data_IF_207409483648
#
_entry.id   IF_207409483648
#
_cell.length_a   1.000
_cell.length_b   1.000
_cell.length_c   1.000
_cell.angle_alpha   90.00
_cell.angle_beta   90.00
_cell.angle_gamma   90.00
#
_symmetry.space_group_name_H-M   'P 1'
#
loop_
_entity.id
_entity.type
_entity.pdbx_description
1 polymer ?
#
# COMPACT_ATOMS: atom_id res chain seq x y z
N UNK A 1 14.19 14.16 9.57
CA UNK A 1 14.40 13.11 9.49
C UNK A 1 13.26 12.80 7.74
N UNK A 2 14.93 12.40 6.79
CA UNK A 2 13.48 12.50 5.96
C UNK A 2 12.80 10.97 5.80
N UNK A 3 12.15 10.48 6.23
CA UNK A 3 11.62 9.22 6.12
C UNK A 3 11.08 8.45 5.54
N UNK A 4 10.52 9.61 3.69
CA UNK A 4 9.68 8.62 2.86
C UNK A 4 9.94 9.86 1.63
N UNK A 5 10.20 9.11 0.86
CA UNK A 5 10.61 9.49 -0.74
C UNK A 5 9.73 8.68 -1.44
N UNK A 6 8.70 9.98 -2.42
CA UNK A 6 7.70 9.30 -3.05
C UNK A 6 8.70 9.75 -4.60
N UNK A 7 8.57 8.76 -5.47
CA UNK A 7 9.71 9.26 -6.81
C UNK A 7 8.86 9.80 -7.83
N UNK A 8 7.44 9.04 -8.01
CA UNK A 8 6.76 9.49 -8.93
C UNK A 8 5.71 10.78 -8.71
N UNK A 9 5.74 11.86 -9.07
CA UNK A 9 4.35 12.94 -8.96
C UNK A 9 3.21 12.52 -8.75
N UNK A 10 2.65 11.70 -9.58
CA UNK A 10 1.31 11.38 -9.85
C UNK A 10 0.90 10.27 -8.04
N UNK A 11 2.03 9.80 -7.47
CA UNK A 11 1.82 9.22 -6.00
C UNK A 11 2.06 10.24 -5.08
N UNK A 12 1.86 11.22 -5.40
CA UNK A 12 1.88 12.32 -4.12
C UNK A 12 0.72 12.86 -2.98
N UNK A 13 0.05 12.45 -3.67
CA UNK A 13 -1.19 12.14 -2.81
C UNK A 13 -1.69 11.22 -2.17
N UNK A 14 -1.09 9.82 -2.01
CA UNK A 14 -0.88 9.09 -1.00
C UNK A 14 -0.12 9.85 0.11
N UNK A 15 1.00 10.33 -0.22
CA UNK A 15 1.46 11.00 1.04
C UNK A 15 0.85 11.71 2.78
N UNK A 16 0.05 11.98 2.36
CA UNK A 16 -0.67 11.89 3.59
C UNK A 16 -1.18 10.31 4.55
N UNK A 17 -1.74 9.48 3.48
CA UNK A 17 -1.86 8.48 4.40
C UNK A 17 -0.50 7.71 4.81
N UNK A 18 0.30 7.48 3.92
CA UNK A 18 1.28 7.31 4.29
C UNK A 18 2.43 7.55 5.18
N UNK A 19 2.32 8.42 5.44
CA UNK A 19 2.64 9.53 7.04
C UNK A 19 1.77 9.14 8.31
N UNK A 20 0.46 9.31 8.03
CA UNK A 20 -0.48 7.96 8.92
C UNK A 20 -0.12 6.64 9.30
N UNK A 21 0.71 5.84 7.92
CA UNK A 21 0.29 4.87 8.39
C UNK A 21 1.92 4.32 9.36
N UNK A 22 3.03 4.85 9.40
CA UNK A 22 3.93 5.19 10.38
C UNK A 22 3.04 5.39 11.57
N UNK A 23 2.26 6.26 12.05
CA UNK A 23 1.66 6.38 13.16
C UNK A 23 0.39 5.88 13.68
N UNK A 24 0.04 4.52 12.70
CA UNK A 24 -0.68 2.94 12.79
C UNK A 24 -0.22 2.67 13.56
N UNK A 25 1.24 2.47 13.39
CA UNK A 25 2.31 1.10 12.88
C UNK A 25 2.76 1.88 14.83
N UNK A 26 3.01 2.78 14.96
CA UNK A 26 3.91 3.48 16.18
C UNK A 26 2.58 3.14 17.48
N UNK A 27 1.43 3.43 17.04
CA UNK A 27 0.29 3.03 17.81
C UNK A 27 -0.32 1.71 18.42
N UNK A 28 -0.05 0.88 17.10
CA UNK A 28 0.10 -0.37 17.17
C UNK A 28 0.87 -1.07 18.37
N UNK A 29 2.10 -0.49 18.08
CA UNK A 29 3.58 -1.19 18.65
C UNK A 29 3.53 -0.57 20.23
N UNK A 30 2.78 0.53 20.55
CA UNK A 30 2.97 1.44 21.71
C UNK A 30 2.21 0.37 22.76
N UNK A 31 0.70 -0.01 22.14
CA UNK A 31 -0.46 -0.76 22.74
C UNK A 31 -0.22 -1.89 23.02
N UNK A 32 0.76 -2.88 21.98
CA UNK A 32 1.00 -4.16 22.06
C UNK A 32 1.66 -4.70 22.23
N UNK A 33 3.07 -3.81 22.27
CA UNK A 33 4.17 -3.87 22.27
C UNK A 33 5.44 -4.32 21.38
N UNK A 34 6.75 -4.25 21.36
CA UNK A 34 7.81 -4.21 20.56
C UNK A 34 7.52 -5.70 20.01
N UNK A 35 7.41 -6.74 20.67
CA UNK A 35 7.60 -8.08 20.52
C UNK A 35 6.46 -8.52 19.22
N UNK A 36 5.61 -8.25 18.96
CA UNK A 36 4.72 -8.25 17.63
C UNK A 36 4.15 -7.58 16.73
N UNK A 37 5.31 -6.99 15.83
CA UNK A 37 5.28 -5.75 15.07
C UNK A 37 4.25 -6.34 14.09
N UNK A 38 3.26 -5.43 13.52
CA UNK A 38 2.53 -5.66 12.51
C UNK A 38 3.08 -5.89 10.79
N UNK A 39 4.13 -5.50 10.68
CA UNK A 39 4.93 -6.36 9.32
C UNK A 39 5.63 -7.55 9.77
N UNK A 40 5.53 -8.03 10.95
CA UNK A 40 6.29 -9.60 11.00
C UNK A 40 4.55 -10.46 10.16
N UNK A 41 3.74 -9.90 10.37
CA UNK A 41 2.62 -10.52 9.98
C UNK A 41 2.59 -10.71 8.39
N UNK A 42 1.59 -11.33 7.54
CA UNK A 42 0.95 -11.39 6.52
C UNK A 42 0.75 -10.01 5.63
N UNK A 43 1.02 -9.92 4.24
CA UNK A 43 0.18 -9.27 3.40
C UNK A 43 -1.09 -8.33 3.71
N UNK A 44 -2.09 -9.32 4.57
CA UNK A 44 -3.40 -8.85 4.79
C UNK A 44 -3.17 -8.23 6.31
N UNK A 45 -2.60 -8.23 7.02
CA UNK A 45 -2.34 -7.43 8.02
C UNK A 45 -1.82 -5.97 7.93
N UNK A 46 -0.85 -5.78 7.00
CA UNK A 46 -0.30 -4.50 6.21
C UNK A 46 -1.08 -3.50 5.71
N UNK A 47 -2.25 -4.58 4.82
CA UNK A 47 -3.29 -4.10 4.43
C UNK A 47 -4.57 -3.46 4.94
N UNK A 48 -4.66 -4.13 6.11
CA UNK A 48 -5.77 -3.81 6.91
C UNK A 48 -4.71 -2.32 7.71
N UNK A 49 -3.55 -1.99 7.89
CA UNK A 49 -3.33 -1.04 8.66
C UNK A 49 -3.36 0.31 7.56
N UNK A 50 -2.68 -0.14 6.41
CA UNK A 50 -2.68 0.59 5.46
C UNK A 50 -4.32 1.47 4.87
N UNK A 51 -5.34 1.02 5.44
CA UNK A 51 -6.51 0.76 4.71
C UNK A 51 -7.30 1.74 6.44
N UNK A 52 -6.53 1.65 7.31
CA UNK A 52 -6.96 2.78 8.22
C UNK A 52 -6.28 3.87 8.23
N UNK A 53 -5.23 3.82 7.78
CA UNK A 53 -4.10 5.31 7.28
C UNK A 53 -5.15 5.79 6.37
N UNK A 54 -5.59 5.26 5.35
CA UNK A 54 -6.07 5.83 4.65
C UNK A 54 -7.34 6.41 4.84
N UNK A 55 -8.11 6.35 5.78
CA UNK A 55 -9.38 6.37 6.25
C UNK A 55 -8.59 7.86 7.70
N UNK A 56 -7.89 7.66 7.77
CA UNK A 56 -7.39 8.73 8.77
C UNK A 56 -6.55 9.93 8.22
N UNK A 57 -6.16 9.73 6.87
CA UNK A 57 -6.09 10.30 5.94
C UNK A 57 -7.27 11.55 5.03
N UNK A 58 -8.39 11.10 5.77
CA UNK A 58 -9.51 11.95 4.59
C UNK A 58 -10.11 11.27 3.16
N UNK A 59 -9.10 10.28 2.99
CA UNK A 59 -9.18 9.18 2.06
C UNK A 59 -10.55 7.77 2.25
N UNK A 60 -11.11 7.08 1.42
CA UNK A 60 -11.88 6.04 1.33
C UNK A 60 -11.15 5.31 0.59
N UNK A 61 -11.28 3.76 1.94
CA UNK A 61 -10.34 2.72 1.55
C UNK A 61 -11.38 1.18 1.11
N UNK A 62 -10.94 0.02 0.36
CA UNK A 62 -11.91 -0.51 0.50
C UNK A 62 -10.76 -2.19 -0.32
N UNK A 63 -10.57 -3.32 0.81
CA UNK A 63 -10.14 -4.50 1.08
C UNK A 63 -10.65 -4.86 -0.22
N UNK A 64 -9.90 -6.01 -0.97
CA UNK A 64 -10.14 -6.74 -1.96
C UNK A 64 -11.55 -6.32 -3.20
N UNK A 65 -11.11 -5.23 -3.54
CA UNK A 65 -12.29 -4.63 -4.46
C UNK A 65 -11.99 -5.45 -5.88
N UNK A 66 -13.35 -5.53 -6.26
CA UNK A 66 -13.30 -5.80 -7.87
C UNK A 66 -12.71 -4.47 -8.67
N UNK A 67 -11.61 -4.91 -9.69
CA UNK A 67 -11.07 -3.96 -10.48
C UNK A 67 -11.82 -4.32 -11.98
N UNK A 68 -12.05 -3.59 -12.45
CA UNK A 68 -12.23 -4.25 -13.94
C UNK A 68 -11.14 -2.99 -14.62
N UNK A 69 -10.18 -4.34 -15.04
CA UNK A 69 -9.27 -4.04 -16.43
C UNK A 69 -10.03 -3.89 -17.19
N UNK A 70 -10.21 -2.72 -17.56
CA UNK A 70 -10.44 -2.72 -19.65
C UNK A 70 -9.14 -2.75 -20.10
N UNK A 71 -9.16 -4.07 -20.86
CA UNK A 71 -8.49 -4.30 -21.95
C UNK A 71 -9.27 -4.67 -22.87
N UNK A 72 -8.99 -4.86 -23.88
CA UNK A 72 -10.09 -4.29 -25.49
C UNK A 72 -10.55 -5.75 -26.00
N UNK A 73 -9.63 -6.74 -25.21
CA UNK A 73 -9.95 -8.23 -25.70
C UNK A 73 -10.47 -9.12 -24.10
N UNK A 74 -11.98 -9.08 -23.95
CA UNK A 74 -12.08 -10.05 -22.26
C UNK A 74 -12.20 -9.66 -20.99
N UNK A 75 -12.87 -9.56 -20.56
CA UNK A 75 -13.04 -8.66 -18.62
C UNK A 75 -12.59 -9.69 -18.35
N UNK A 76 -10.84 -9.79 -18.02
CA UNK A 76 -10.51 -10.55 -16.83
C UNK A 76 -11.01 -9.37 -15.48
N UNK A 77 -11.67 -10.48 -14.69
CA UNK A 77 -11.76 -9.69 -13.34
C UNK A 77 -10.75 -9.95 -12.37
N UNK A 78 -9.84 -8.77 -12.25
CA UNK A 78 -8.89 -9.23 -11.44
C UNK A 78 -9.24 -8.42 -10.22
N UNK A 79 -9.23 -9.42 -9.27
CA UNK A 79 -9.39 -8.66 -7.72
C UNK A 79 -8.34 -7.93 -7.18
N UNK A 80 -8.50 -6.79 -7.01
CA UNK A 80 -7.33 -5.62 -6.19
C UNK A 80 -6.85 -5.83 -4.79
N UNK A 81 -6.36 -6.04 -4.05
CA UNK A 81 -6.14 -5.90 -3.00
C UNK A 81 -6.39 -4.77 -1.45
N UNK A 82 -6.23 -3.59 -2.62
CA UNK A 82 -6.85 -2.52 -1.85
C UNK A 82 -6.90 -1.65 -2.75
N UNK A 83 -8.38 -1.02 -2.81
CA UNK A 83 -8.92 0.32 -3.18
C UNK A 83 -8.88 1.55 -2.34
N UNK A 84 -8.25 2.67 -2.98
CA UNK A 84 -7.77 4.11 -2.16
C UNK A 84 -8.67 5.13 -2.99
N UNK A 85 -9.30 5.81 -2.62
CA UNK A 85 -10.17 7.06 -3.05
C UNK A 85 -10.01 8.25 -2.37
N UNK A 86 -9.59 9.65 -2.99
CA UNK A 86 -9.74 10.76 -2.85
C UNK A 86 -11.22 10.98 -3.82
N UNK A 87 -11.07 12.41 -3.38
CA UNK A 87 -12.75 13.15 -4.11
C UNK A 87 -11.98 13.00 -5.71
N UNK A 88 -10.68 13.64 -5.81
CA UNK A 88 -10.13 13.53 -7.36
C UNK A 88 -9.38 12.53 -7.85
N UNK A 89 -8.85 11.85 -6.96
CA UNK A 89 -7.75 10.22 -7.11
C UNK A 89 -8.37 9.27 -6.84
N UNK A 90 -7.53 8.38 -7.81
CA UNK A 90 -7.85 6.61 -7.40
C UNK A 90 -7.04 6.06 -7.11
N UNK A 91 -6.76 5.08 -6.47
CA UNK A 91 -5.59 4.02 -6.85
C UNK A 91 -6.07 2.19 -6.17
N UNK A 92 -5.32 1.61 -7.25
CA UNK A 92 -5.72 -0.02 -7.38
C UNK A 92 -4.18 -0.28 -6.66
N UNK A 93 -4.09 -0.99 -5.25
CA UNK A 93 -2.91 -1.35 -4.95
C UNK A 93 -2.78 -2.45 -4.73
N UNK A 94 -1.68 -3.29 -5.51
CA UNK A 94 -1.36 -4.87 -5.09
C UNK A 94 -0.47 -4.90 -4.34
N UNK A 95 -0.31 -5.69 -3.29
CA UNK A 95 0.50 -5.76 -2.22
C UNK A 95 1.39 -7.10 -2.45
N UNK A 96 2.32 -7.52 -2.50
CA UNK A 96 3.01 -9.19 -2.76
C UNK A 96 4.11 -8.93 -1.70
N UNK A 97 4.35 -9.97 -1.04
CA UNK A 97 5.41 -9.97 -0.14
C UNK A 97 6.80 -10.44 -0.93
N UNK A 98 7.98 -9.72 -0.32
CA UNK A 98 8.83 -10.14 -1.19
C UNK A 98 10.31 -10.42 0.29
N UNK A 99 10.37 -11.52 0.45
CA UNK A 99 11.33 -11.76 0.93
C UNK A 99 12.99 -11.05 0.27
N UNK A 100 13.52 -10.02 1.28
CA UNK A 100 15.22 -9.98 1.13
C UNK A 100 15.47 -11.43 1.28
N UNK A 101 16.67 -11.72 -0.25
CA UNK A 101 17.49 -12.48 -0.39
C UNK A 101 18.45 -12.23 0.28
N UNK A 102 19.48 -12.86 1.67
CA UNK A 102 20.43 -12.44 2.35
C UNK A 102 21.76 -12.21 1.80
N UNK A 103 22.08 -12.32 0.09
CA UNK A 103 22.86 -12.89 -0.10
C UNK A 103 23.16 -12.30 -1.71
N UNK A 104 22.12 -11.53 -2.08
CA UNK A 104 22.85 -10.37 -3.62
C UNK A 104 22.24 -8.74 -3.44
N UNK A 105 23.23 -8.06 -3.94
CA UNK A 105 23.29 -7.02 -3.48
C UNK A 105 22.03 -6.05 -4.15
N UNK A 106 21.75 -5.44 -3.54
CA UNK A 106 20.08 -4.67 -3.76
C UNK A 106 20.42 -3.84 -4.94
N UNK A 107 19.62 -4.23 -5.73
CA UNK A 107 19.04 -3.77 -7.32
C UNK A 107 17.41 -3.64 -8.03
N UNK A 108 17.21 -3.11 -6.97
CA UNK A 108 15.41 -2.33 -7.04
C UNK A 108 15.27 -2.28 -8.63
N UNK A 109 14.94 -2.73 -9.24
CA UNK A 109 14.17 -2.67 -10.83
C UNK A 109 12.87 -2.31 -10.53
N UNK A 110 12.32 -1.56 -10.49
CA UNK A 110 10.93 -1.32 -10.59
C UNK A 110 10.67 -1.20 -11.97
N UNK A 111 9.48 -2.14 -12.56
CA UNK A 111 9.48 -2.75 -14.00
C UNK A 111 7.58 -1.64 -14.02
N UNK A 112 7.68 -0.41 -14.53
CA UNK A 112 6.66 0.28 -14.69
C UNK A 112 5.93 -0.04 -16.27
N UNK A 113 5.14 -0.29 -16.19
CA UNK A 113 4.17 -0.76 -17.70
C UNK A 113 3.46 0.41 -17.94
N UNK A 114 3.68 1.50 -18.26
CA UNK A 114 2.73 2.34 -19.03
C UNK A 114 2.23 1.64 -19.85
N UNK A 115 0.74 2.11 -19.76
CA UNK A 115 0.24 1.75 -21.29
C UNK A 115 -1.18 2.66 -21.52
#
# INVERSE_FOLDING_TARGET
MQGMIISNPKLEFLRPMLERWFDCIDRYNAIRGDSETPYWFDEQANLGLLSAAAWMAEMVSLERSPSKKQQEEGARNARTDLYLATREERAYIQATQRWPQVNCGFRSTVTGRFG
#
